data_IF_810229042197
#
_entry.id   IF_810229042197
#
_cell.length_a   1.000
_cell.length_b   1.000
_cell.length_c   1.000
_cell.angle_alpha   90.00
_cell.angle_beta   90.00
_cell.angle_gamma   90.00
#
_symmetry.space_group_name_H-M   'P 1'
#
loop_
_entity.id
_entity.type
_entity.pdbx_description
1 polymer ?
#
# COMPACT_ATOMS: atom_id res chain seq x y z
N UNK A 1 0.15 -26.80 0.73
CA UNK A 1 0.17 -27.70 -0.54
C UNK A 1 -1.77 -27.88 -0.36
N UNK A 2 -2.35 -28.13 0.16
CA UNK A 2 -3.53 -28.59 -0.29
C UNK A 2 -4.53 -27.80 0.05
N UNK A 3 -4.60 -26.96 0.78
CA UNK A 3 -4.86 -25.17 0.69
C UNK A 3 -4.93 -25.04 -0.75
N UNK A 4 -3.63 -24.75 -1.19
CA UNK A 4 -2.98 -23.70 -2.59
C UNK A 4 -3.77 -24.77 -3.84
N UNK A 5 -4.07 -26.11 -4.16
CA UNK A 5 -4.56 -27.01 -4.91
C UNK A 5 -6.36 -26.45 -4.60
N UNK A 6 -6.69 -26.19 -3.66
CA UNK A 6 -8.32 -26.32 -3.45
C UNK A 6 -8.69 -24.71 -4.24
N UNK A 7 -7.38 -23.66 -3.32
CA UNK A 7 -7.66 -22.44 -3.59
C UNK A 7 -6.95 -22.14 -5.45
N UNK A 8 -6.21 -21.86 -5.25
CA UNK A 8 -5.29 -21.10 -7.04
C UNK A 8 -4.70 -22.50 -7.30
N UNK A 9 -5.24 -23.47 -7.51
CA UNK A 9 -5.02 -24.70 -8.83
C UNK A 9 -3.63 -25.13 -8.77
N UNK A 10 -3.00 -24.78 -8.73
CA UNK A 10 -0.96 -25.46 -9.01
C UNK A 10 -0.10 -24.43 -7.73
N UNK A 11 -0.88 -22.90 -7.68
CA UNK A 11 0.43 -22.15 -6.88
C UNK A 11 0.88 -22.74 -5.83
N UNK A 12 2.53 -22.34 -5.50
CA UNK A 12 3.06 -23.05 -4.25
C UNK A 12 2.91 -24.44 -3.94
N UNK A 13 2.87 -25.18 -5.01
CA UNK A 13 2.96 -26.71 -5.22
C UNK A 13 4.19 -27.06 -6.10
N UNK A 14 5.02 -28.25 -5.19
CA UNK A 14 5.97 -28.92 -5.85
C UNK A 14 7.42 -28.20 -5.50
N UNK A 15 8.22 -28.21 -6.19
CA UNK A 15 9.32 -27.67 -5.60
C UNK A 15 10.03 -26.17 -6.58
N UNK A 16 9.03 -25.96 -7.32
CA UNK A 16 9.05 -24.37 -8.32
C UNK A 16 9.88 -23.47 -7.00
N UNK A 17 10.44 -22.36 -7.87
CA UNK A 17 10.70 -21.02 -6.64
C UNK A 17 9.55 -20.46 -6.96
N UNK A 18 9.08 -19.56 -5.49
CA UNK A 18 7.94 -18.61 -5.59
C UNK A 18 8.21 -17.40 -5.04
N UNK A 19 8.07 -16.63 -5.16
CA UNK A 19 7.75 -15.48 -4.49
C UNK A 19 7.27 -15.35 -2.98
N UNK A 20 8.22 -15.29 -1.62
CA UNK A 20 7.70 -15.05 -0.57
C UNK A 20 6.59 -14.30 -0.34
N UNK A 21 6.92 -12.94 -0.50
CA UNK A 21 5.45 -11.98 -0.71
C UNK A 21 4.37 -12.29 -1.04
N UNK A 22 4.54 -12.96 -2.56
CA UNK A 22 2.94 -13.97 -2.56
C UNK A 22 2.65 -14.65 -2.16
N UNK A 23 3.67 -15.48 -0.90
CA UNK A 23 3.10 -16.89 -0.74
C UNK A 23 2.86 -16.18 0.59
N UNK A 24 3.40 -15.09 1.27
CA UNK A 24 2.53 -14.70 2.20
C UNK A 24 1.32 -14.07 1.98
N UNK A 25 0.92 -13.10 1.35
CA UNK A 25 0.06 -12.78 0.91
C UNK A 25 -1.67 -13.80 0.78
N UNK A 26 -0.92 -14.82 -0.11
CA UNK A 26 -1.85 -16.38 0.20
C UNK A 26 -2.41 -16.38 1.42
N UNK A 27 -1.45 -16.77 2.53
CA UNK A 27 -1.49 -16.83 3.41
C UNK A 27 -2.54 -16.30 4.04
N UNK A 28 -2.34 -15.13 4.47
CA UNK A 28 -3.00 -14.09 5.11
C UNK A 28 -4.40 -13.90 4.49
N UNK A 29 -4.68 -14.00 2.96
CA UNK A 29 -5.81 -14.00 1.97
C UNK A 29 -7.03 -15.02 3.01
N UNK A 30 -5.90 -16.50 3.16
CA UNK A 30 -6.85 -17.59 3.83
C UNK A 30 -7.55 -17.56 4.86
N UNK A 31 -6.42 -17.16 5.92
CA UNK A 31 -7.15 -16.50 7.59
C UNK A 31 -8.59 -15.42 7.09
N UNK A 32 -7.85 -14.47 6.32
CA UNK A 32 -9.26 -13.94 6.54
C UNK A 32 -10.52 -13.98 5.61
N UNK A 33 -9.92 -14.71 4.72
CA UNK A 33 -11.14 -15.82 4.21
C UNK A 33 -11.88 -16.36 5.11
N UNK A 34 -11.08 -17.23 6.08
CA UNK A 34 -11.47 -17.99 6.81
C UNK A 34 -12.48 -17.64 7.91
N UNK A 35 -12.27 -16.42 8.47
CA UNK A 35 -13.03 -15.52 9.46
C UNK A 35 -14.28 -14.09 9.28
N UNK A 36 -13.71 -14.08 7.87
CA UNK A 36 -14.72 -13.06 7.40
C UNK A 36 -15.80 -12.66 7.42
N UNK A 37 -16.86 -11.77 7.95
CA UNK A 37 -18.10 -11.35 8.32
C UNK A 37 -18.50 -9.78 7.62
N UNK A 38 -19.64 -9.77 7.25
CA UNK A 38 -20.15 -8.41 7.20
C UNK A 38 -20.05 -7.71 8.46
N UNK A 39 -19.91 -6.72 8.42
CA UNK A 39 -19.74 -4.99 9.80
C UNK A 39 -20.39 -3.88 8.91
N UNK A 40 -21.56 -3.53 9.49
CA UNK A 40 -22.22 -2.39 9.28
C UNK A 40 -21.56 -1.28 10.18
N UNK A 41 -20.69 -0.38 9.18
CA UNK A 41 -20.42 0.94 9.88
C UNK A 41 -20.27 1.77 9.70
N UNK A 42 -20.71 3.08 10.79
CA UNK A 42 -20.92 4.35 10.73
C UNK A 42 -20.49 5.28 10.71
N UNK A 43 -19.94 6.26 10.15
CA UNK A 43 -19.47 7.02 9.80
C UNK A 43 -20.27 8.54 10.55
N UNK A 44 -19.64 9.19 11.76
CA UNK A 44 -20.33 10.04 12.18
C UNK A 44 -19.27 11.82 12.09
N UNK A 45 -19.79 12.83 12.39
CA UNK A 45 -19.27 13.66 12.29
C UNK A 45 -19.12 14.86 11.17
N UNK A 46 -18.52 16.33 11.59
CA UNK A 46 -19.05 17.38 10.31
C UNK A 46 -17.82 17.35 9.39
N UNK A 47 -17.55 17.95 8.40
CA UNK A 47 -16.82 17.99 7.19
C UNK A 47 -16.44 19.55 7.36
N UNK A 48 -15.45 20.41 8.32
CA UNK A 48 -15.12 21.35 8.44
C UNK A 48 -13.89 22.12 7.60
N UNK A 49 -13.17 21.15 7.54
CA UNK A 49 -12.04 21.13 6.89
C UNK A 49 -11.30 20.30 6.04
N UNK A 50 -10.40 20.40 4.90
CA UNK A 50 -9.63 19.02 3.98
C UNK A 50 -8.76 18.16 4.80
N UNK A 51 -8.93 18.08 5.93
CA UNK A 51 -8.14 17.09 6.70
C UNK A 51 -9.71 16.28 7.06
N UNK A 52 -10.60 16.73 7.00
CA UNK A 52 -11.91 16.52 7.52
C UNK A 52 -12.85 15.35 6.15
N UNK A 53 -12.67 15.89 4.67
CA UNK A 53 -12.46 15.24 3.88
C UNK A 53 -11.88 14.28 3.52
N UNK A 54 -10.26 13.97 3.86
CA UNK A 54 -9.87 13.02 3.39
C UNK A 54 -9.72 12.30 4.01
N UNK A 55 -10.43 12.14 5.64
CA UNK A 55 -10.65 11.49 6.78
C UNK A 55 -12.13 10.77 5.91
N UNK A 56 -13.46 11.45 5.79
CA UNK A 56 -13.77 11.17 4.97
C UNK A 56 -13.94 9.67 4.39
N UNK A 57 -13.25 10.25 3.18
CA UNK A 57 -12.58 9.71 2.00
C UNK A 57 -12.10 8.07 2.44
N UNK A 58 -11.32 8.00 3.67
CA UNK A 58 -10.45 7.37 4.18
C UNK A 58 -11.27 6.55 4.70
N UNK A 59 -12.51 6.93 5.65
CA UNK A 59 -13.57 6.67 6.59
C UNK A 59 -14.39 5.54 5.31
N UNK A 60 -14.97 6.36 4.33
CA UNK A 60 -15.53 5.34 3.41
C UNK A 60 -14.86 4.44 2.72
N UNK A 61 -13.86 4.19 2.19
CA UNK A 61 -13.48 3.13 1.91
C UNK A 61 -13.39 1.79 2.85
N UNK A 62 -12.95 2.20 4.07
CA UNK A 62 -13.00 1.06 5.09
C UNK A 62 -14.63 0.77 5.10
N UNK A 63 -15.39 1.68 5.30
CA UNK A 63 -16.98 1.04 5.60
C UNK A 63 -17.15 0.27 4.41
N UNK A 64 -16.74 0.77 2.77
CA UNK A 64 -17.17 -0.08 1.98
C UNK A 64 -16.48 -1.38 1.52
N UNK A 65 -15.50 -1.69 2.62
CA UNK A 65 -14.64 -3.30 2.70
C UNK A 65 -15.30 -3.58 3.88
N UNK A 66 -15.30 -3.15 4.96
CA UNK A 66 -16.22 -3.91 5.86
C UNK A 66 -17.65 -4.38 6.14
N UNK A 67 -18.26 -3.62 5.06
CA UNK A 67 -20.01 -4.01 4.76
C UNK A 67 -20.21 -5.89 3.81
N UNK A 68 -18.51 -5.90 3.38
CA UNK A 68 -18.41 -7.11 2.70
C UNK A 68 -17.58 -8.30 3.33
N UNK A 69 -16.64 -7.49 3.81
CA UNK A 69 -15.37 -8.76 3.87
C UNK A 69 -14.64 -7.80 5.88
N UNK A 70 -14.99 -7.85 6.20
CA UNK A 70 -14.33 -7.64 7.64
C UNK A 70 -14.06 -8.81 8.40
N UNK A 71 -12.89 -8.26 9.03
CA UNK A 71 -11.57 -9.85 9.92
C UNK A 71 -10.88 -9.41 10.72
N UNK A 72 -10.31 -9.66 11.17
CA UNK A 72 -9.60 -8.97 12.68
C UNK A 72 -8.14 -9.03 11.79
N UNK A 73 -7.59 -10.19 10.82
CA UNK A 73 -6.88 -9.98 9.87
C UNK A 73 -6.68 -8.65 9.31
N UNK A 74 -7.72 -7.91 8.53
CA UNK A 74 -7.65 -6.60 8.45
C UNK A 74 -7.59 -5.80 9.62
N UNK A 75 -8.14 -5.39 10.27
CA UNK A 75 -7.79 -4.95 11.33
C UNK A 75 -6.30 -4.89 12.13
N UNK A 76 -6.04 -5.95 11.63
CA UNK A 76 -4.31 -6.21 12.76
C UNK A 76 -3.56 -5.66 11.76
N UNK A 77 -3.61 -6.10 10.45
CA UNK A 77 -2.09 -5.80 9.30
C UNK A 77 -2.51 -4.71 8.59
N UNK A 78 -3.80 -4.38 8.16
CA UNK A 78 -3.91 -3.19 6.80
C UNK A 78 -3.77 -1.91 7.85
N UNK A 79 -3.14 -1.05 6.46
CA UNK A 79 -2.85 0.23 7.40
C UNK A 79 -3.45 0.90 5.92
N UNK A 80 -3.66 2.03 6.13
CA UNK A 80 -3.95 3.08 4.96
C UNK A 80 -2.74 3.92 4.17
N UNK A 81 -2.50 4.47 3.29
CA UNK A 81 -1.87 5.14 2.64
C UNK A 81 -2.34 5.78 2.00
N UNK A 82 -2.30 7.16 1.23
CA UNK A 82 -2.95 8.20 0.43
C UNK A 82 -1.84 8.63 -0.70
N UNK A 83 -2.33 7.97 -1.56
CA UNK A 83 -1.59 8.96 -3.16
C UNK A 83 -1.66 9.92 -3.62
N UNK A 84 -1.35 11.18 -3.32
CA UNK A 84 -1.83 12.54 -3.69
C UNK A 84 -0.93 13.14 -4.54
N UNK A 85 -1.88 13.26 -5.86
CA UNK A 85 -0.95 13.86 -7.01
C UNK A 85 -1.88 15.26 -7.20
N UNK A 86 -0.70 16.28 -7.22
CA UNK A 86 -1.43 17.84 -7.59
C UNK A 86 -0.54 17.58 -9.14
N UNK A 87 -1.00 18.73 -10.21
CA UNK A 87 -0.23 19.28 -11.32
C UNK A 87 0.81 20.39 -11.24
N UNK A 88 1.60 20.68 -12.01
CA UNK A 88 2.61 21.50 -11.84
C UNK A 88 1.55 22.79 -11.88
N UNK A 89 0.46 23.21 -12.65
CA UNK A 89 0.04 24.48 -12.24
C UNK A 89 -1.32 24.39 -11.76
N UNK A 90 -1.15 23.24 -10.45
CA UNK A 90 -2.10 23.39 -9.57
C UNK A 90 -3.99 23.33 -9.88
N UNK A 91 -4.02 23.01 -11.19
CA UNK A 91 -5.22 23.16 -11.60
C UNK A 91 -5.69 21.88 -11.21
N UNK A 92 -4.91 20.55 -11.02
CA UNK A 92 -5.80 19.24 -11.08
C UNK A 92 -5.31 18.61 -9.57
N UNK A 93 -5.83 18.24 -8.76
CA UNK A 93 -5.10 18.04 -7.39
C UNK A 93 -6.18 16.75 -7.22
N UNK A 94 -5.59 15.62 -6.46
CA UNK A 94 -6.62 14.45 -6.45
C UNK A 94 -5.31 13.74 -5.93
N UNK A 95 -6.51 13.12 -4.24
CA UNK A 95 -5.98 12.49 -2.91
C UNK A 95 -6.91 11.32 -3.43
N UNK A 96 -6.46 9.83 -2.90
CA UNK A 96 -7.06 8.51 -3.26
C UNK A 96 -6.43 7.65 -1.48
N UNK A 97 -7.22 6.93 -1.10
CA UNK A 97 -7.22 6.15 0.02
C UNK A 97 -6.78 5.12 -0.69
N UNK A 98 -6.27 4.42 -0.36
CA UNK A 98 -5.87 2.62 -0.90
C UNK A 98 -4.79 2.38 0.87
N UNK A 99 -5.59 1.41 0.84
CA UNK A 99 -5.22 0.03 2.07
C UNK A 99 -4.11 -0.46 1.57
N UNK A 100 -3.06 -0.90 2.20
CA UNK A 100 -1.87 -2.32 2.30
C UNK A 100 -1.63 -2.68 3.37
N UNK A 101 -1.40 -3.91 2.99
CA UNK A 101 -1.13 -5.15 3.91
C UNK A 101 0.85 -5.12 3.65
N UNK A 102 1.41 -5.43 3.11
CA UNK A 102 2.51 -5.00 2.36
C UNK A 102 3.11 -4.01 2.62
N UNK A 103 4.57 -3.68 2.78
CA UNK A 103 4.86 -2.22 2.38
C UNK A 103 6.18 -2.96 1.60
N UNK A 104 6.26 -2.47 0.70
CA UNK A 104 7.70 -2.76 -0.17
C UNK A 104 8.33 -1.24 -0.27
N UNK A 105 9.14 -1.19 0.53
CA UNK A 105 10.35 0.02 0.67
C UNK A 105 11.44 0.01 0.15
N UNK A 106 11.72 0.81 -0.86
CA UNK A 106 12.89 1.18 -1.56
C UNK A 106 14.31 1.59 -0.76
N UNK A 107 15.48 0.88 -0.94
CA UNK A 107 16.88 1.10 -0.29
C UNK A 107 17.97 2.29 -0.59
N UNK A 108 17.28 3.20 -0.35
CA UNK A 108 18.22 4.97 -0.87
C UNK A 108 19.71 4.50 -1.31
N UNK A 109 20.30 3.91 -0.48
CA UNK A 109 21.90 3.86 -0.06
C UNK A 109 22.30 2.88 0.53
N UNK A 110 23.29 2.45 0.61
CA UNK A 110 24.19 1.39 1.37
C UNK A 110 24.42 1.88 2.55
N UNK A 111 24.13 0.57 3.50
CA UNK A 111 23.61 1.27 4.60
C UNK A 111 22.94 1.79 5.64
N UNK A 112 21.56 1.95 4.34
CA UNK A 112 20.67 2.85 5.12
C UNK A 112 20.15 2.29 6.52
N UNK A 113 19.25 3.03 7.29
CA UNK A 113 18.37 2.30 8.17
C UNK A 113 17.01 2.52 7.65
N UNK A 114 16.30 2.21 8.45
CA UNK A 114 14.37 1.77 8.12
C UNK A 114 13.93 3.42 7.77
N UNK A 115 14.46 4.19 8.72
CA UNK A 115 13.43 5.19 8.67
C UNK A 115 13.67 6.02 7.10
N UNK A 116 15.19 5.72 6.81
CA UNK A 116 15.47 6.50 5.62
C UNK A 116 15.07 5.82 4.37
N UNK A 117 14.73 4.11 4.63
CA UNK A 117 13.99 3.86 3.59
C UNK A 117 12.64 4.55 3.41
N UNK A 118 11.88 4.60 4.73
CA UNK A 118 10.51 5.42 4.22
C UNK A 118 10.34 6.76 4.23
N UNK A 119 11.47 7.55 4.22
CA UNK A 119 11.57 8.80 3.69
C UNK A 119 11.50 8.66 2.14
N UNK A 120 12.39 7.76 1.52
CA UNK A 120 12.59 7.69 0.31
C UNK A 120 11.22 7.03 -0.32
N UNK A 121 9.88 6.14 0.27
CA UNK A 121 8.84 5.72 -0.10
C UNK A 121 8.17 6.66 -0.26
N UNK A 122 7.96 7.81 0.75
CA UNK A 122 7.41 8.86 0.74
C UNK A 122 7.72 9.61 0.05
N UNK A 123 9.31 10.35 -0.78
CA UNK A 123 9.60 11.52 -1.32
C UNK A 123 8.68 11.41 -2.61
N UNK A 124 8.73 12.75 -2.92
CA UNK A 124 7.69 13.69 -3.98
C UNK A 124 8.57 12.71 -5.22
N UNK A 125 7.75 11.81 -6.05
CA UNK A 125 7.60 11.70 -7.77
C UNK A 125 7.63 12.73 -8.36
N UNK A 126 8.25 12.84 -9.64
CA UNK A 126 8.05 13.63 -10.94
C UNK A 126 7.55 13.10 -11.48
N UNK A 127 6.03 13.16 -12.03
CA UNK A 127 5.66 12.19 -13.26
C UNK A 127 5.62 13.17 -14.59
N UNK A 128 6.75 13.10 -15.91
CA UNK A 128 7.34 13.69 -16.62
C UNK A 128 7.07 12.45 -17.70
N UNK A 129 7.44 13.33 -18.89
CA UNK A 129 7.78 12.58 -20.01
C UNK A 129 6.43 11.20 -20.30
N UNK A 130 6.79 10.16 -20.02
CA UNK A 130 5.72 8.97 -20.72
C UNK A 130 4.87 9.14 -19.58
N UNK A 131 5.49 9.43 -18.22
CA UNK A 131 4.42 9.12 -17.21
C UNK A 131 3.46 10.21 -16.80
N UNK A 132 3.61 11.23 -17.55
CA UNK A 132 2.59 12.97 -17.59
C UNK A 132 1.15 11.71 -17.28
N UNK A 133 0.38 12.40 -16.16
CA UNK A 133 -0.98 12.07 -16.19
C UNK A 133 -2.09 13.04 -16.92
N UNK A 134 -3.18 12.43 -17.73
CA UNK A 134 -4.44 13.01 -18.13
C UNK A 134 -5.30 13.50 -16.59
N UNK A 135 -5.33 14.96 -17.12
CA UNK A 135 -5.67 15.87 -16.01
C UNK A 135 -7.31 16.20 -16.43
N UNK A 136 -7.72 15.70 -17.52
CA UNK A 136 -9.56 15.99 -17.77
C UNK A 136 -10.06 15.24 -18.89
N UNK A 137 -11.09 15.61 -19.33
CA UNK A 137 -11.82 14.51 -20.00
C UNK A 137 -11.38 14.66 -21.63
N UNK A 138 -10.64 15.44 -22.03
CA UNK A 138 -9.81 15.79 -23.22
C UNK A 138 -8.86 15.29 -23.24
N UNK A 139 -8.13 14.83 -22.28
CA UNK A 139 -6.98 13.86 -22.81
C UNK A 139 -5.70 14.74 -22.54
N UNK A 140 -5.67 16.06 -22.15
CA UNK A 140 -4.71 16.99 -21.51
C UNK A 140 -3.53 16.17 -20.74
N UNK A 141 -2.71 15.91 -21.43
CA UNK A 141 -1.43 15.64 -20.21
C UNK A 141 -0.47 16.63 -19.63
N UNK A 142 -0.12 16.16 -18.47
CA UNK A 142 0.24 17.45 -17.59
C UNK A 142 1.14 16.48 -16.90
N UNK A 143 2.65 17.27 -16.67
CA UNK A 143 3.40 17.13 -15.70
C UNK A 143 2.69 17.27 -14.25
N UNK A 144 3.11 15.98 -13.41
CA UNK A 144 2.32 16.11 -12.18
C UNK A 144 3.32 15.43 -11.02
N UNK A 145 3.43 15.79 -9.63
CA UNK A 145 3.89 15.77 -8.48
C UNK A 145 2.65 14.48 -7.74
N UNK A 146 3.87 13.71 -7.61
CA UNK A 146 3.09 12.21 -6.69
C UNK A 146 3.45 12.03 -5.43
N UNK A 147 2.77 11.85 -4.41
CA UNK A 147 4.05 11.23 -3.27
C UNK A 147 2.47 10.64 -1.84
N UNK A 148 3.27 9.63 -1.73
CA UNK A 148 2.45 8.79 -0.68
C UNK A 148 2.59 9.28 1.21
N UNK A 149 1.64 9.06 1.35
CA UNK A 149 1.20 10.31 2.84
C UNK A 149 0.59 8.82 3.54
N UNK A 150 1.08 8.59 4.87
CA UNK A 150 0.27 7.57 5.87
C UNK A 150 -0.71 8.48 6.39
N UNK A 151 -1.95 7.69 6.23
CA UNK A 151 -3.19 8.00 7.36
C UNK A 151 -3.18 7.28 8.24
N UNK A 152 -2.84 6.02 8.12
CA UNK A 152 -2.78 5.10 9.41
C UNK A 152 -1.98 4.07 9.23
N UNK A 153 -1.16 3.74 10.08
CA UNK A 153 -0.23 2.45 10.31
C UNK A 153 -1.10 1.03 11.02
N UNK A 154 -1.34 -0.09 10.41
CA UNK A 154 -1.60 -1.00 10.99
C UNK A 154 -0.99 -1.35 12.45
N UNK A 155 -1.35 -2.49 13.33
CA UNK A 155 -1.16 -2.79 14.37
C UNK A 155 0.26 -3.73 14.28
N UNK A 156 0.26 -4.20 13.50
CA UNK A 156 1.31 -4.87 12.71
C UNK A 156 1.47 -4.77 11.34
N UNK A 157 2.80 -3.52 11.53
CA UNK A 157 3.34 -3.79 10.39
C UNK A 157 4.15 -4.34 9.58
N UNK A 158 4.11 -5.28 8.20
CA UNK A 158 4.65 -5.84 7.35
C UNK A 158 5.67 -5.38 6.41
N UNK A 159 7.21 -5.05 6.49
CA UNK A 159 7.50 -4.32 6.01
C UNK A 159 8.31 -5.41 4.85
N UNK A 160 8.56 -5.35 3.32
CA UNK A 160 9.23 -5.77 2.59
C UNK A 160 10.68 -4.86 2.18
N UNK A 161 11.66 -5.15 1.71
CA UNK A 161 12.96 -4.17 1.25
C UNK A 161 13.16 -5.04 -0.17
N UNK A 162 12.71 -3.89 -1.07
CA UNK A 162 12.97 -4.06 -2.42
C UNK A 162 14.72 -4.07 -2.53
N UNK A 163 15.33 -5.82 -2.67
CA UNK A 163 16.14 -6.00 -2.66
C UNK A 163 16.76 -6.35 -4.12
N UNK A 164 15.76 -6.57 -5.17
CA UNK A 164 16.20 -6.49 -6.13
C UNK A 164 15.61 -5.75 -7.28
N UNK A 165 17.02 -4.94 -7.93
CA UNK A 165 16.98 -3.99 -8.73
C UNK A 165 16.23 -4.37 -10.17
N UNK A 166 16.37 -3.51 -11.71
CA UNK A 166 16.05 -3.59 -12.75
C UNK A 166 17.29 -5.13 -13.37
N UNK A 167 18.47 -4.51 -12.80
CA UNK A 167 19.61 -6.04 -13.35
C UNK A 167 19.84 -7.31 -12.83
N UNK A 168 18.08 -7.69 -12.26
CA UNK A 168 18.65 -9.04 -11.35
C UNK A 168 19.16 -9.36 -10.67
N UNK A 169 20.10 -8.48 -9.92
CA UNK A 169 21.35 -8.52 -8.89
C UNK A 169 19.94 -8.21 -7.75
N UNK A 170 20.83 -8.90 -6.36
CA UNK A 170 20.26 -8.91 -5.26
C UNK A 170 21.53 -7.89 -4.51
N UNK A 171 20.37 -6.80 -3.98
CA UNK A 171 20.90 -5.78 -3.45
C UNK A 171 21.42 -6.87 -1.55
N UNK A 172 22.75 -6.64 -1.02
CA UNK A 172 22.87 -7.40 0.17
C UNK A 172 23.36 -6.52 0.93
N UNK A 173 22.98 -4.81 1.41
CA UNK A 173 23.48 -4.45 1.90
C UNK A 173 22.42 -4.57 3.58
N UNK A 174 22.90 -4.24 4.36
CA UNK A 174 22.37 -4.22 5.58
C UNK A 174 21.62 -3.32 5.77
N UNK A 175 20.45 -3.44 6.29
CA UNK A 175 19.54 -2.19 6.25
C UNK A 175 19.00 -2.26 8.40
N UNK A 176 19.64 -1.49 8.75
CA UNK A 176 19.47 -1.18 10.45
C UNK A 176 18.02 -0.82 10.59
N UNK A 177 17.50 -1.64 11.55
CA UNK A 177 16.30 -1.11 12.03
C UNK A 177 16.48 -1.65 13.28
N UNK A 178 15.29 -1.01 14.28
CA UNK A 178 15.03 -0.92 15.51
C UNK A 178 14.69 -2.37 16.34
N UNK A 179 15.40 -2.44 17.02
CA UNK A 179 14.57 -4.31 17.88
C UNK A 179 14.50 -3.67 19.37
N UNK A 180 14.22 -2.73 19.53
CA UNK A 180 13.76 -2.30 20.96
C UNK A 180 12.77 -0.76 20.79
N UNK A 181 12.07 -0.39 21.36
CA UNK A 181 11.67 1.00 21.77
C UNK A 181 12.15 1.94 22.32
#
# INVERSE_FOLDING_TARGET
QKVSRIKNKDLFTGYAQNDFSEFLVFVMECFHNSILREVDMTIKGDILTSTDELAQKCFNMIKTFYKKEYSEIFELFYGIHVSKVVSNCKTYTNTTPESFFLLTLPIPCKNANLIQCLDEYTAIETLDGDNMLEIDDNGTKSICKKQILFWSFPKILVIMLKRFGNNLRKNKDRIDFPLVD
#
